data_IF_632025113818
#
_entry.id   IF_632025113818
#
_cell.length_a   1.000
_cell.length_b   1.000
_cell.length_c   1.000
_cell.angle_alpha   90.00
_cell.angle_beta   90.00
_cell.angle_gamma   90.00
#
_symmetry.space_group_name_H-M   'P 1'
#
loop_
_entity.id
_entity.type
_entity.pdbx_description
1 polymer ?
#
# COMPACT_ATOMS: atom_id res chain seq x y z
N UNK A 1 3.54 16.77 21.77
CA UNK A 1 3.81 15.21 21.58
C UNK A 1 3.63 15.27 20.27
N UNK A 2 3.80 15.57 19.21
CA UNK A 2 3.32 15.07 17.66
C UNK A 2 3.57 13.66 17.46
N UNK A 3 2.46 13.18 16.69
CA UNK A 3 2.62 11.53 16.85
C UNK A 3 3.51 11.68 15.22
N UNK A 4 4.48 11.61 15.46
CA UNK A 4 5.90 11.13 14.07
C UNK A 4 4.74 10.68 12.76
N UNK A 5 4.66 10.99 12.12
CA UNK A 5 4.26 10.69 11.22
C UNK A 5 6.01 10.40 10.20
N UNK A 6 5.44 8.55 10.54
CA UNK A 6 7.07 8.37 10.07
C UNK A 6 7.24 8.40 8.30
N UNK A 7 7.29 9.68 7.88
CA UNK A 7 7.72 9.98 6.54
C UNK A 7 8.96 8.89 6.84
N UNK A 8 8.88 7.57 6.43
CA UNK A 8 9.16 6.32 6.30
C UNK A 8 10.30 6.50 4.44
N UNK A 9 11.40 7.48 5.00
CA UNK A 9 12.13 7.34 4.08
C UNK A 9 13.05 6.36 4.56
N UNK A 10 12.42 5.22 3.42
CA UNK A 10 12.92 3.93 3.57
C UNK A 10 14.94 3.93 3.40
N UNK A 11 15.70 3.55 4.59
CA UNK A 11 16.84 3.50 4.70
C UNK A 11 17.06 1.90 5.32
N UNK A 12 16.41 1.14 3.80
CA UNK A 12 17.78 0.87 3.20
C UNK A 12 17.56 1.30 1.26
N UNK A 13 18.31 2.02 1.16
CA UNK A 13 18.11 2.79 -0.50
C UNK A 13 17.47 1.82 -1.21
N UNK A 14 15.90 1.78 -1.39
CA UNK A 14 16.00 1.99 -2.70
C UNK A 14 16.84 3.44 -2.67
N UNK A 15 17.11 3.65 -3.36
CA UNK A 15 16.86 5.67 -3.63
C UNK A 15 15.87 5.86 -4.20
N UNK A 16 15.89 7.47 -4.90
CA UNK A 16 15.29 7.48 -5.82
C UNK A 16 16.13 6.39 -6.14
N UNK A 17 15.17 4.88 -6.76
CA UNK A 17 15.64 4.50 -7.99
C UNK A 17 15.41 5.46 -9.14
N UNK A 18 15.92 6.72 -9.68
CA UNK A 18 15.91 7.33 -11.03
C UNK A 18 14.58 6.78 -11.79
N UNK A 19 14.98 5.31 -11.79
CA UNK A 19 14.17 4.66 -12.19
C UNK A 19 12.86 3.73 -11.78
N UNK A 20 12.74 4.61 -11.18
CA UNK A 20 11.05 3.29 -10.32
C UNK A 20 9.83 4.41 -9.79
N UNK A 21 10.57 5.14 -8.56
CA UNK A 21 9.33 5.74 -8.12
C UNK A 21 9.27 6.11 -6.96
N UNK A 22 8.15 6.95 -6.15
CA UNK A 22 8.06 7.25 -4.62
C UNK A 22 6.70 6.97 -3.89
N UNK A 23 6.63 6.18 -2.69
CA UNK A 23 5.72 5.63 -1.87
C UNK A 23 5.77 6.36 -0.63
N UNK A 24 4.56 7.43 -0.17
CA UNK A 24 4.46 7.71 1.28
C UNK A 24 3.57 6.72 2.02
N UNK A 25 3.48 6.58 3.25
CA UNK A 25 2.48 5.48 3.81
C UNK A 25 2.21 6.01 5.16
N UNK A 26 0.76 6.01 5.68
CA UNK A 26 0.48 6.03 6.90
C UNK A 26 -0.74 4.93 7.17
N UNK A 27 -0.24 4.61 8.98
CA UNK A 27 -1.04 3.80 9.58
C UNK A 27 -2.02 4.68 10.10
N UNK A 28 -3.74 4.46 10.20
CA UNK A 28 -4.68 4.48 11.42
C UNK A 28 -4.97 3.24 12.21
N UNK A 29 -5.24 3.43 12.91
CA UNK A 29 -6.25 2.60 13.57
C UNK A 29 -7.78 3.37 14.25
N UNK A 30 -8.53 2.63 14.87
CA UNK A 30 -10.32 2.92 15.23
C UNK A 30 -10.96 3.46 13.97
N UNK A 31 -11.09 2.88 12.41
CA UNK A 31 -11.30 3.41 11.74
C UNK A 31 -12.82 2.03 11.51
N UNK A 32 -13.91 2.90 11.92
CA UNK A 32 -15.36 2.81 12.20
C UNK A 32 -16.04 2.30 11.11
N UNK A 33 -15.93 2.99 10.30
CA UNK A 33 -16.55 2.43 8.52
C UNK A 33 -15.46 2.79 7.82
N UNK A 34 -14.87 1.34 7.84
CA UNK A 34 -13.64 0.92 6.48
C UNK A 34 -14.49 1.30 4.86
N UNK A 35 -15.60 0.44 4.75
CA UNK A 35 -16.30 0.65 3.56
C UNK A 35 -16.70 1.92 3.23
N UNK A 36 -17.45 2.95 3.81
CA UNK A 36 -17.30 4.01 3.66
C UNK A 36 -16.39 5.16 3.38
N UNK A 37 -14.69 4.95 4.07
CA UNK A 37 -13.88 5.17 3.67
C UNK A 37 -13.29 5.00 2.16
N UNK A 38 -13.33 3.60 2.20
CA UNK A 38 -13.10 3.21 0.67
C UNK A 38 -13.97 3.93 -0.24
N UNK A 39 -15.30 3.78 -0.31
CA UNK A 39 -16.56 4.76 -1.18
C UNK A 39 -15.97 6.21 -1.17
N UNK A 40 -15.30 6.92 -0.20
CA UNK A 40 -15.37 8.48 -0.10
C UNK A 40 -13.78 8.55 -1.30
N UNK A 41 -12.63 7.86 -1.10
CA UNK A 41 -11.78 7.48 -1.92
C UNK A 41 -12.16 7.11 -3.18
N UNK A 42 -12.77 6.39 -3.77
CA UNK A 42 -13.29 5.85 -5.06
C UNK A 42 -13.65 7.49 -5.95
N UNK A 43 -14.65 8.09 -4.90
CA UNK A 43 -15.28 9.44 -5.20
C UNK A 43 -14.55 10.59 -5.39
N UNK A 44 -13.73 10.82 -4.69
CA UNK A 44 -12.22 11.36 -4.77
C UNK A 44 -11.89 11.13 -6.38
N UNK A 45 -11.42 9.63 -6.97
CA UNK A 45 -10.49 9.19 -7.44
C UNK A 45 -11.18 9.15 -8.75
N UNK A 46 -12.60 9.13 -8.59
CA UNK A 46 -13.64 9.27 -10.04
C UNK A 46 -13.25 10.41 -11.11
N UNK A 47 -13.65 10.19 -12.38
CA UNK A 47 -13.32 11.05 -13.59
C UNK A 47 -14.77 10.75 -13.73
N UNK A 48 -15.85 10.23 -13.57
CA UNK A 48 -17.25 10.38 -13.99
C UNK A 48 -17.87 11.57 -13.78
N UNK A 49 -18.62 12.06 -14.56
CA UNK A 49 -19.34 13.40 -14.85
C UNK A 49 -18.35 14.16 -14.85
N UNK A 50 -17.19 14.26 -15.35
CA UNK A 50 -16.49 15.56 -15.59
C UNK A 50 -15.61 15.86 -14.48
N UNK A 51 -16.04 15.47 -13.67
CA UNK A 51 -15.09 15.78 -12.32
C UNK A 51 -13.33 15.80 -12.73
N UNK A 52 -12.77 16.92 -11.87
CA UNK A 52 -11.69 16.61 -11.87
C UNK A 52 -11.31 15.52 -10.65
N UNK A 53 -10.19 14.75 -10.93
CA UNK A 53 -10.09 13.90 -9.82
C UNK A 53 -8.85 14.41 -8.58
N UNK A 54 -8.83 14.23 -7.68
CA UNK A 54 -7.83 15.11 -6.82
C UNK A 54 -6.63 14.50 -6.89
N UNK A 55 -5.93 15.67 -6.95
CA UNK A 55 -4.36 15.48 -7.61
C UNK A 55 -3.70 14.76 -6.54
N UNK A 56 -3.95 14.38 -5.44
CA UNK A 56 -3.22 13.92 -4.16
C UNK A 56 -3.75 12.27 -4.12
N UNK A 57 -5.37 12.35 -3.61
CA UNK A 57 -6.04 11.24 -3.45
C UNK A 57 -5.82 10.17 -4.62
N UNK A 58 -6.12 10.81 -6.04
CA UNK A 58 -5.88 9.33 -7.34
C UNK A 58 -4.76 8.66 -7.56
N UNK A 59 -3.78 8.86 -6.36
CA UNK A 59 -2.67 8.35 -6.17
C UNK A 59 -3.00 7.52 -4.73
N UNK A 60 -3.43 7.48 -4.25
CA UNK A 60 -3.92 7.01 -3.06
C UNK A 60 -4.74 5.76 -3.24
N UNK A 61 -3.79 4.18 -1.74
CA UNK A 61 -4.59 3.03 -2.15
C UNK A 61 -4.75 3.19 -0.79
N UNK A 62 -6.07 2.73 -0.33
CA UNK A 62 -6.07 1.48 1.23
C UNK A 62 -5.68 -0.06 1.80
N UNK A 63 -4.81 -0.54 2.61
CA UNK A 63 -4.61 -1.56 2.43
C UNK A 63 -5.02 -1.85 4.35
N UNK A 64 -5.91 -2.93 4.06
CA UNK A 64 -6.02 -3.56 5.68
C UNK A 64 -4.73 -3.90 6.17
N UNK A 65 -4.62 -3.17 7.44
CA UNK A 65 -3.00 -3.60 7.92
C UNK A 65 -3.30 -4.58 8.48
N UNK A 66 -4.15 -5.38 9.27
CA UNK A 66 -4.17 -6.79 9.86
C UNK A 66 -3.89 -7.72 8.85
N UNK A 67 -3.75 -7.60 7.25
CA UNK A 67 -3.04 -8.51 6.31
C UNK A 67 -1.93 -8.26 6.02
N UNK A 68 -1.12 -7.24 6.66
CA UNK A 68 0.18 -7.37 6.76
C UNK A 68 0.85 -7.86 7.80
N UNK A 69 2.13 -8.72 7.28
CA UNK A 69 2.96 -9.00 8.61
C UNK A 69 4.06 -8.20 9.01
N UNK A 70 4.61 -7.56 8.35
CA UNK A 70 5.58 -6.26 8.54
C UNK A 70 5.60 -5.18 7.27
N UNK A 71 6.41 -4.13 8.41
CA UNK A 71 6.76 -2.95 6.93
C UNK A 71 7.57 -3.73 5.89
N UNK A 72 8.63 -4.42 5.90
CA UNK A 72 9.66 -4.81 5.01
C UNK A 72 8.40 -5.59 3.79
N UNK A 73 7.81 -6.44 4.43
CA UNK A 73 7.12 -7.25 3.34
C UNK A 73 5.98 -6.21 2.04
N UNK A 74 5.47 -5.28 2.91
CA UNK A 74 5.34 -3.94 2.12
C UNK A 74 5.40 -3.56 1.28
N UNK A 75 6.87 -2.77 1.66
CA UNK A 75 7.88 -2.68 1.12
C UNK A 75 8.78 -3.41 -0.62
N UNK A 76 8.65 -4.79 0.15
CA UNK A 76 8.89 -5.51 -1.00
C UNK A 76 7.66 -5.43 -1.76
N UNK A 77 6.57 -5.50 -2.08
CA UNK A 77 5.03 -5.71 -2.76
C UNK A 77 5.30 -4.22 -3.58
N UNK A 78 5.48 -2.79 -2.81
CA UNK A 78 5.56 -1.94 -3.51
C UNK A 78 6.39 -1.55 -4.78
N UNK A 79 7.76 -1.75 -3.90
CA UNK A 79 8.84 -1.94 -5.37
C UNK A 79 8.97 -3.00 -6.37
N UNK A 80 8.42 -4.23 -6.60
CA UNK A 80 7.96 -5.12 -7.42
C UNK A 80 6.46 -4.32 -7.75
N UNK A 81 5.54 -3.98 -7.79
CA UNK A 81 4.60 -3.02 -8.06
C UNK A 81 4.70 -2.05 -9.25
N UNK A 82 5.55 -1.25 -8.31
CA UNK A 82 5.90 -0.05 -9.51
C UNK A 82 6.91 -0.34 -10.16
N UNK A 83 7.93 -1.74 -9.94
CA UNK A 83 8.63 -2.03 -11.10
C UNK A 83 8.28 -2.58 -12.14
N UNK A 84 6.95 -3.49 -12.05
CA UNK A 84 6.47 -3.90 -13.23
C UNK A 84 5.56 -2.71 -13.79
N UNK A 85 4.77 -1.81 -13.14
CA UNK A 85 4.18 -1.20 -13.90
C UNK A 85 5.21 -0.14 -15.09
N UNK A 86 6.44 0.15 -14.47
CA UNK A 86 7.35 1.17 -15.04
C UNK A 86 7.27 0.15 -16.70
N UNK A 87 7.91 -1.42 -16.52
CA UNK A 87 8.55 -2.16 -16.70
C UNK A 87 7.40 -2.43 -17.94
N UNK A 88 5.59 -1.93 -17.78
CA UNK A 88 5.07 -2.13 -18.78
C UNK A 88 4.30 -3.85 -18.86
N UNK A 89 5.01 -4.74 -17.60
CA UNK A 89 4.14 -5.99 -17.63
C UNK A 89 3.62 -5.84 -16.17
N UNK A 90 3.19 -4.89 -15.82
CA UNK A 90 1.69 -5.02 -14.32
C UNK A 90 0.73 -5.63 -15.08
N UNK A 91 0.11 -6.38 -14.14
CA UNK A 91 -1.47 -6.80 -14.14
C UNK A 91 -2.39 -6.58 -14.12
N UNK A 92 -2.23 -5.81 -13.25
CA UNK A 92 -3.62 -4.67 -13.08
C UNK A 92 -3.50 -3.41 -13.90
N UNK A 93 -4.80 -2.75 -13.33
CA UNK A 93 -5.13 -1.64 -14.35
C UNK A 93 -4.19 0.23 -13.31
N UNK A 94 -4.18 -0.91 -12.22
CA UNK A 94 -3.66 0.55 -11.05
C UNK A 94 -2.60 0.39 -10.28
N UNK A 95 -1.81 0.84 -10.33
CA UNK A 95 -0.63 0.90 -8.89
C UNK A 95 -0.76 0.04 -7.59
N UNK A 96 -2.01 0.82 -7.02
CA UNK A 96 -2.56 0.33 -5.53
C UNK A 96 -3.20 -1.73 -6.24
N UNK A 97 -3.56 -1.76 -6.67
CA UNK A 97 -3.57 -2.97 -7.21
C UNK A 97 -2.90 -3.84 -7.38
N UNK A 98 -1.67 -3.25 -8.32
CA UNK A 98 -0.56 -4.37 -8.32
C UNK A 98 0.35 -4.54 -7.05
N UNK A 99 -0.45 -3.57 -5.60
CA UNK A 99 0.86 -4.19 -4.82
C UNK A 99 -0.37 -4.70 -3.91
N UNK A 100 -1.83 -4.97 -3.97
CA UNK A 100 -2.36 -5.95 -3.02
C UNK A 100 -1.96 -7.26 -4.20
N UNK A 101 -2.04 -7.41 -5.67
CA UNK A 101 -1.51 -8.53 -6.26
C UNK A 101 -0.43 -8.93 -6.06
N UNK A 102 0.84 -7.96 -5.67
CA UNK A 102 2.47 -8.58 -5.29
C UNK A 102 2.32 -9.00 -3.95
N UNK A 103 1.28 -8.69 -3.15
CA UNK A 103 1.15 -8.76 -2.09
C UNK A 103 0.50 -10.80 -1.56
N UNK A 104 0.08 -11.30 -2.86
CA UNK A 104 -0.91 -11.96 -2.43
C UNK A 104 0.09 -13.22 -3.47
N UNK A 105 -0.55 -14.46 -2.45
CA UNK A 105 0.35 -15.90 -3.24
C UNK A 105 -0.74 -16.11 -5.18
N UNK A 106 -1.91 -15.64 -5.03
CA UNK A 106 -2.52 -16.30 -5.66
C UNK A 106 -2.53 -14.87 -7.13
N UNK A 107 -3.09 -15.67 -8.24
CA UNK A 107 -2.93 -14.46 -9.87
C UNK A 107 -4.23 -14.05 -9.59
N UNK A 108 -4.95 -14.95 -8.72
CA UNK A 108 -6.52 -13.89 -8.91
C UNK A 108 -6.65 -12.43 -8.51
N UNK A 109 -6.48 -11.33 -9.19
CA UNK A 109 -7.05 -10.15 -8.59
C UNK A 109 -7.65 -9.76 -7.87
N UNK A 110 -9.11 -9.99 -7.91
CA UNK A 110 -10.47 -10.38 -6.51
C UNK A 110 -10.08 -10.59 -5.53
N UNK A 111 -9.74 -11.82 -5.46
CA UNK A 111 -8.88 -12.55 -3.96
C UNK A 111 -7.85 -11.76 -3.37
N UNK A 112 -6.80 -11.07 -4.15
CA UNK A 112 -5.97 -10.25 -3.50
C UNK A 112 -6.58 -9.20 -3.15
N UNK A 113 -7.43 -8.21 -3.90
CA UNK A 113 -8.13 -7.20 -3.54
C UNK A 113 -8.98 -7.30 -2.09
N UNK A 114 -9.72 -8.49 -2.12
CA UNK A 114 -10.58 -9.07 -1.00
C UNK A 114 -9.49 -9.53 0.51
N UNK A 115 -8.39 -9.77 0.13
CA UNK A 115 -7.65 -10.37 1.30
C UNK A 115 -7.34 -9.54 1.38
N UNK A 116 -6.41 -8.05 1.15
CA UNK A 116 -5.31 -6.85 1.38
C UNK A 116 -6.13 -5.68 1.44
N UNK A 117 -7.15 -5.50 0.59
CA UNK A 117 -7.77 -4.46 0.32
C UNK A 117 -8.56 -4.14 2.20
N UNK A 118 -9.40 -2.96 2.22
CA UNK A 118 -9.97 -2.74 3.15
C UNK A 118 -11.70 -3.57 2.83
N UNK A 119 -12.07 -3.63 4.23
CA UNK A 119 -13.28 -4.55 3.71
C UNK A 119 -14.11 -4.14 4.98
N UNK A 120 -15.48 -4.67 5.51
CA UNK A 120 -16.05 -4.12 6.62
C UNK A 120 -15.72 -4.13 7.70
N UNK A 121 -14.66 -5.20 8.07
CA UNK A 121 -14.51 -5.71 9.04
C UNK A 121 -13.02 -4.65 9.39
N UNK A 122 -12.47 -3.96 8.79
CA UNK A 122 -10.86 -3.53 8.72
C UNK A 122 -11.35 -2.24 9.97
N UNK A 123 -10.64 -1.95 10.79
CA UNK A 123 -10.50 -1.06 11.66
C UNK A 123 -8.69 -0.15 12.13
N UNK A 124 -8.29 -0.87 11.21
CA UNK A 124 -6.63 -0.72 11.31
C UNK A 124 -6.46 -0.66 9.30
N UNK A 125 -6.45 0.49 9.04
CA UNK A 125 -5.79 0.82 8.15
C UNK A 125 -4.25 1.75 7.41
N UNK A 126 -3.65 1.12 6.32
CA UNK A 126 -2.78 1.50 6.11
C UNK A 126 -3.30 2.13 4.54
N UNK A 127 -2.67 4.02 4.44
CA UNK A 127 -2.87 4.32 3.26
C UNK A 127 -1.72 4.94 2.31
N UNK A 128 -1.60 4.67 1.24
CA UNK A 128 -0.63 4.26 0.31
C UNK A 128 -0.69 5.35 -0.76
N UNK A 129 -0.03 6.50 -0.44
CA UNK A 129 0.31 7.53 -1.93
C UNK A 129 1.79 6.80 -2.71
N UNK A 130 0.83 6.89 -3.68
CA UNK A 130 1.98 6.04 -4.70
C UNK A 130 2.24 6.54 -6.12
N UNK A 131 3.40 7.46 -6.64
CA UNK A 131 3.81 7.92 -7.29
C UNK A 131 5.19 7.00 -8.10
N UNK A 132 4.87 7.56 -9.64
CA UNK A 132 5.84 6.80 -10.76
C UNK A 132 6.87 8.04 -10.81
N UNK A 133 8.18 7.48 -11.24
CA UNK A 133 9.64 8.70 -11.31
C UNK A 133 8.97 8.86 -12.78
N UNK A 134 8.97 10.11 -13.60
CA UNK A 134 9.06 10.17 -14.56
C UNK A 134 9.85 9.61 -15.67
N UNK A 135 9.37 9.08 -16.42
CA UNK A 135 10.21 8.69 -17.90
C UNK A 135 10.42 10.25 -18.26
N UNK A 136 12.64 9.63 -18.79
CA UNK A 136 12.95 10.66 -19.50
C UNK A 136 12.63 11.61 -20.62
N UNK A 137 11.16 11.23 -21.39
CA UNK A 137 10.64 11.67 -21.98
C UNK A 137 9.35 12.87 -21.67
N UNK A 138 8.98 13.14 -20.70
CA UNK A 138 8.07 13.87 -20.24
C UNK A 138 8.48 14.85 -20.07
N UNK A 139 8.11 15.74 -20.36
CA UNK A 139 8.10 17.57 -20.05
C UNK A 139 7.59 18.12 -18.89
N UNK A 140 6.43 17.21 -18.58
CA UNK A 140 5.45 17.94 -17.62
C UNK A 140 5.36 17.37 -16.32
N UNK A 141 6.62 17.83 -15.59
CA UNK A 141 7.01 17.82 -14.12
C UNK A 141 5.38 18.17 -13.17
N UNK A 142 4.79 17.44 -13.00
CA UNK A 142 4.07 17.50 -11.92
C UNK A 142 4.79 16.83 -10.67
N UNK A 143 5.53 17.80 -9.96
CA UNK A 143 6.16 17.54 -8.82
C UNK A 143 5.64 17.21 -7.87
N UNK A 144 6.28 15.73 -7.32
CA UNK A 144 5.01 15.32 -6.56
C UNK A 144 5.09 16.06 -5.17
N UNK A 145 3.74 15.80 -4.63
CA UNK A 145 3.64 16.75 -3.78
C UNK A 145 4.14 16.39 -2.56
N UNK A 146 4.20 17.36 -1.75
CA UNK A 146 5.07 17.41 -0.15
C UNK A 146 4.31 16.53 0.62
N UNK A 147 5.19 15.58 1.67
CA UNK A 147 4.55 14.81 2.48
C UNK A 147 3.24 15.34 3.16
N UNK A 148 3.18 16.57 3.85
CA UNK A 148 2.73 17.26 4.48
C UNK A 148 1.50 17.69 3.96
N UNK A 149 1.19 18.01 2.58
CA UNK A 149 0.53 17.64 1.76
C UNK A 149 -0.42 16.50 1.19
N UNK A 150 0.01 15.27 1.60
CA UNK A 150 -0.23 14.37 1.81
C UNK A 150 -0.65 13.68 2.64
N UNK A 151 -0.25 13.82 4.13
CA UNK A 151 -0.72 14.14 4.93
C UNK A 151 -2.12 14.90 5.62
N UNK A 152 -2.28 15.68 5.03
CA UNK A 152 -3.23 16.80 5.16
C UNK A 152 -4.25 16.43 4.16
N UNK A 153 -4.19 15.76 3.08
CA UNK A 153 -5.70 15.24 2.13
C UNK A 153 -5.85 13.73 2.48
N UNK A 154 -5.02 12.81 4.03
CA UNK A 154 -5.70 11.93 4.56
C UNK A 154 -6.61 12.23 5.60
N UNK A 155 -6.17 12.70 5.91
CA UNK A 155 -6.55 13.24 7.25
C UNK A 155 -7.97 13.78 7.09
N UNK A 156 -8.20 14.77 6.20
CA UNK A 156 -9.14 15.05 5.44
C UNK A 156 -10.05 13.79 5.17
N UNK A 157 -9.51 13.14 4.51
CA UNK A 157 -10.13 11.79 3.93
C UNK A 157 -10.68 11.12 4.76
N UNK A 158 -10.07 10.54 5.85
CA UNK A 158 -10.22 10.00 6.94
C UNK A 158 -11.47 10.61 7.77
N UNK A 159 -10.93 11.55 8.37
CA UNK A 159 -11.88 12.74 9.04
C UNK A 159 -12.15 12.82 10.10
N UNK A 160 -12.91 12.57 11.16
CA UNK A 160 -12.90 12.47 12.89
C UNK A 160 -12.63 11.10 13.20
N UNK A 161 -11.93 10.61 13.88
CA UNK A 161 -12.44 9.37 14.67
C UNK A 161 -11.08 8.87 15.08
N UNK A 162 -10.21 8.09 13.36
CA UNK A 162 -9.47 7.33 13.21
C UNK A 162 -8.51 8.61 13.53
N UNK A 163 -7.25 7.86 14.44
CA UNK A 163 -5.91 8.63 14.55
C UNK A 163 -4.68 7.96 13.94
N UNK A 164 -3.21 8.40 13.83
CA UNK A 164 -2.50 7.90 13.41
C UNK A 164 -1.50 7.07 14.68
N UNK A 165 -1.36 5.90 14.01
CA UNK A 165 -0.83 4.84 14.54
C UNK A 165 0.60 4.67 14.25
N UNK A 166 1.81 4.83 15.51
CA UNK A 166 3.50 4.09 14.87
C UNK A 166 3.22 3.36 14.42
N UNK A 167 4.32 3.72 13.32
CA UNK A 167 4.05 2.51 11.82
C UNK A 167 4.64 0.91 12.62
N UNK A 168 5.78 1.14 13.74
CA UNK A 168 6.00 0.24 14.20
C UNK A 168 5.21 -0.74 14.68
N UNK A 169 4.03 -0.51 15.08
CA UNK A 169 3.05 -1.37 15.47
C UNK A 169 2.50 -2.17 14.12
N UNK A 170 2.60 -1.96 12.82
CA UNK A 170 2.41 -2.75 11.30
C UNK A 170 2.45 -4.22 11.76
N UNK A 171 1.44 -5.10 12.30
CA UNK A 171 1.57 -6.34 11.86
C UNK A 171 1.94 -6.99 13.27
N UNK A 172 1.46 -6.34 14.20
CA UNK A 172 1.37 -6.60 15.53
C UNK A 172 0.02 -7.26 16.16
N UNK A 173 -0.89 -7.10 15.02
CA UNK A 173 -2.36 -7.70 14.88
C UNK A 173 -2.11 -8.76 13.89
N UNK A 174 -1.32 -8.68 12.46
CA UNK A 174 -1.78 -9.66 11.99
C UNK A 174 -1.48 -11.21 12.23
N UNK A 175 -2.52 -11.79 11.66
CA UNK A 175 -2.40 -13.72 12.25
C UNK A 175 -1.56 -13.95 10.71
N UNK A 176 -0.08 -14.46 11.86
CA UNK A 176 0.62 -14.86 10.98
C UNK A 176 1.15 -16.18 10.54
N UNK A 177 -0.03 -16.95 11.12
CA UNK A 177 -0.51 -18.69 10.77
C UNK A 177 -1.49 -18.75 9.56
N UNK A 178 -2.69 -17.18 9.38
CA UNK A 178 -3.06 -17.32 7.88
C UNK A 178 -1.96 -17.07 6.97
N UNK A 179 -1.11 -16.02 7.28
CA UNK A 179 -0.70 -15.30 6.77
C UNK A 179 0.43 -16.52 5.57
N UNK A 180 0.81 -17.46 7.01
CA UNK A 180 1.56 -18.61 5.97
C UNK A 180 0.78 -19.94 5.57
N UNK A 181 -0.49 -20.12 6.22
CA UNK A 181 -0.82 -21.08 5.18
C UNK A 181 -1.05 -20.29 3.98
N UNK A 182 -1.49 -19.21 3.38
CA UNK A 182 -2.05 -17.96 2.88
C UNK A 182 -0.98 -18.71 1.28
N UNK A 183 0.01 -18.68 2.24
CA UNK A 183 1.41 -18.49 0.79
C UNK A 183 2.03 -20.22 0.84
N UNK A 184 1.38 -21.28 1.58
CA UNK A 184 1.76 -22.42 1.71
C UNK A 184 2.89 -22.78 1.90
N UNK A 185 2.97 -21.86 3.26
CA UNK A 185 4.37 -21.95 4.05
C UNK A 185 4.52 -22.50 5.46
N UNK A 186 5.33 -23.38 6.13
CA UNK A 186 4.63 -23.62 7.29
C UNK A 186 4.46 -22.91 8.43
N UNK A 187 2.68 -23.01 9.12
CA UNK A 187 2.45 -22.13 10.12
C UNK A 187 2.81 -22.05 11.09
N UNK A 188 4.14 -23.03 11.12
CA UNK A 188 5.40 -23.05 12.66
C UNK A 188 6.44 -22.31 12.32
N UNK A 189 6.52 -21.83 11.44
CA UNK A 189 8.07 -20.75 10.97
C UNK A 189 7.39 -19.66 11.96
N UNK A 190 8.53 -19.22 12.60
CA UNK A 190 8.77 -18.40 13.70
C UNK A 190 8.81 -17.27 12.84
N UNK A 191 7.86 -15.95 13.61
CA UNK A 191 7.04 -14.72 12.56
C UNK A 191 8.33 -13.93 11.96
N UNK A 192 9.96 -14.09 12.23
CA UNK A 192 10.84 -13.22 11.69
C UNK A 192 11.79 -14.32 10.27
N UNK A 193 11.84 -15.55 10.49
CA UNK A 193 12.13 -16.15 9.30
C UNK A 193 10.52 -16.44 8.47
N UNK A 194 9.01 -15.87 8.73
CA UNK A 194 7.91 -16.29 7.78
C UNK A 194 8.02 -14.24 6.98
N UNK A 195 8.84 -13.38 7.52
CA UNK A 195 9.06 -12.38 6.76
C UNK A 195 9.81 -12.14 6.04
N UNK A 196 10.87 -12.92 6.03
CA UNK A 196 11.69 -13.58 5.12
C UNK A 196 11.23 -14.23 3.78
N UNK A 197 10.73 -15.31 4.08
CA UNK A 197 9.98 -16.13 3.33
C UNK A 197 8.51 -15.41 2.77
N UNK A 198 8.01 -14.63 3.08
CA UNK A 198 6.79 -13.62 2.25
C UNK A 198 7.71 -12.71 1.64
N UNK A 199 8.96 -12.13 1.77
CA UNK A 199 9.66 -11.02 1.24
C UNK A 199 9.43 -12.10 -0.21
N UNK A 200 10.55 -13.13 0.15
CA UNK A 200 10.66 -14.44 -1.25
C UNK A 200 9.91 -15.07 -1.91
N UNK A 201 8.33 -14.86 -1.25
CA UNK A 201 7.24 -15.33 -2.13
C UNK A 201 6.62 -13.71 -2.72
N UNK A 202 6.59 -12.62 -2.40
CA UNK A 202 6.59 -11.47 -3.71
C UNK A 202 7.34 -11.08 -4.46
N UNK A 203 8.66 -11.85 -4.33
CA UNK A 203 10.32 -11.15 -5.27
C UNK A 203 9.81 -12.54 -6.22
N UNK A 204 9.12 -13.78 -6.11
CA UNK A 204 9.48 -14.84 -7.21
C UNK A 204 8.20 -15.11 -7.65
N UNK A 205 7.11 -14.14 -7.46
CA UNK A 205 6.03 -14.69 -7.53
C UNK A 205 5.83 -14.76 -9.17
N UNK A 206 5.22 -15.43 -9.56
CA UNK A 206 4.85 -15.82 -11.33
C UNK A 206 6.44 -16.40 -12.44
N UNK A 207 7.43 -16.76 -11.49
CA UNK A 207 8.60 -17.51 -11.68
C UNK A 207 8.63 -18.86 -10.89
N UNK A 208 7.41 -19.25 -10.41
CA UNK A 208 7.37 -20.42 -9.42
C UNK A 208 5.92 -20.95 -9.91
#
# INVERSE_FOLDING_TARGET
MTPASTTLALRAPVAPHPLVGTAHAVLWHNVADAPALLSRLLAAQSTKDGATPDPILKNVVLLNADALLSPRVLEAAVLRAMTNVRAGIAKTRTLGAEVMYALAPSTNIRDAMATFGVTKDTARVVALHLVLAPSSDAETSDAAPSTAAIDAALDHLLGKGPSHADWTTLGTTADAAKLAEMHALDVRTPRADLERDLIEAVALKGYL
#
